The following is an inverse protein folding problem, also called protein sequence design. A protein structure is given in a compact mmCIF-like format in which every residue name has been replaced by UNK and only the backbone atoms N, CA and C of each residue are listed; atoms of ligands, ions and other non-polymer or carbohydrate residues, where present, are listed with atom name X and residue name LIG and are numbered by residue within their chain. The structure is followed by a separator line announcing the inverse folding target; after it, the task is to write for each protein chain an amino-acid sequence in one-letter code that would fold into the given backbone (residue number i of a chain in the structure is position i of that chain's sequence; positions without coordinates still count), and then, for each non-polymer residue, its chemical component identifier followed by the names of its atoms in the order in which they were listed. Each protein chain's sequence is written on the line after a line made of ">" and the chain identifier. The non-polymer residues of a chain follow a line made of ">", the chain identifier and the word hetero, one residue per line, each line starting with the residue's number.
data_IF_893575992587
#
_entry.id   IF_893575992587
#
_cell.length_a   1.000
_cell.length_b   1.000
_cell.length_c   1.000
_cell.angle_alpha   90.00
_cell.angle_beta   90.00
_cell.angle_gamma   90.00
#
_symmetry.space_group_name_H-M   'P 1'
#
loop_
_entity.id
_entity.type
_entity.pdbx_description
1 polymer ?
#
# COMPACT_ATOMS: atom_id res chain seq x y z
N UNK A 1 -2.00 -3.25 -17.18
CA UNK A 1 -0.74 -3.14 -16.94
C UNK A 1 -0.17 -5.10 -16.31
N UNK A 2 0.31 -5.46 -16.47
CA UNK A 2 0.46 -7.05 -16.27
C UNK A 2 0.46 -7.56 -14.81
N UNK A 3 0.50 -8.77 -14.59
CA UNK A 3 0.25 -8.77 -13.39
C UNK A 3 1.24 -8.74 -12.45
N UNK A 4 2.84 -9.11 -12.95
CA UNK A 4 4.09 -9.36 -12.72
C UNK A 4 3.99 -7.79 -12.52
N UNK A 5 3.48 -6.62 -13.08
CA UNK A 5 4.02 -4.74 -12.74
C UNK A 5 3.41 -5.05 -11.21
N UNK A 6 2.19 -5.57 -10.76
CA UNK A 6 1.74 -4.86 -10.09
C UNK A 6 2.17 -5.98 -8.67
N UNK A 7 2.41 -6.92 -8.81
CA UNK A 7 3.25 -8.09 -7.63
C UNK A 7 4.65 -7.47 -7.47
N UNK A 8 5.36 -6.53 -8.57
CA UNK A 8 6.34 -5.73 -7.64
C UNK A 8 5.83 -4.57 -6.98
N UNK A 9 4.86 -3.58 -7.72
CA UNK A 9 4.11 -2.75 -6.97
C UNK A 9 4.42 -3.03 -6.11
N UNK A 10 3.02 -3.92 -5.44
CA UNK A 10 2.30 -4.43 -4.30
C UNK A 10 3.52 -4.97 -3.69
N UNK A 11 4.62 -4.83 -3.74
CA UNK A 11 6.09 -5.77 -3.24
C UNK A 11 5.60 -7.65 -2.89
N UNK A 12 4.79 -7.94 -3.67
CA UNK A 12 4.63 -9.62 -3.73
C UNK A 12 6.08 -10.09 -4.18
N UNK A 13 6.45 -9.29 -5.37
CA UNK A 13 7.88 -9.61 -6.08
C UNK A 13 8.73 -8.89 -5.88
N UNK A 14 10.09 -9.18 -5.97
CA UNK A 14 11.17 -8.20 -6.50
C UNK A 14 11.64 -8.35 -7.41
N UNK A 15 11.01 -8.66 -8.32
CA UNK A 15 11.72 -8.83 -9.66
C UNK A 15 10.68 -8.00 -10.96
N UNK A 16 11.98 -6.77 -11.24
CA UNK A 16 10.98 -6.17 -12.25
C UNK A 16 10.74 -6.89 -13.43
N UNK A 17 9.42 -6.22 -13.53
CA UNK A 17 8.79 -6.56 -15.39
C UNK A 17 9.56 -6.66 -16.71
N UNK A 18 9.65 -7.02 -17.09
CA UNK A 18 10.32 -7.07 -18.61
C UNK A 18 9.66 -5.65 -19.70
N UNK A 19 10.64 -5.18 -20.27
CA UNK A 19 10.53 -3.70 -20.71
C UNK A 19 10.22 -2.18 -19.47
N UNK A 20 10.84 -2.44 -18.48
CA UNK A 20 10.23 -1.36 -17.45
C UNK A 20 11.62 -1.35 -16.75
N UNK A 21 12.42 -0.13 -16.77
CA UNK A 21 13.49 0.98 -15.82
C UNK A 21 13.41 0.11 -14.25
N UNK A 22 14.17 -0.50 -13.98
CA UNK A 22 14.09 -0.61 -12.71
C UNK A 22 14.37 0.84 -12.14
N UNK A 23 15.19 1.28 -12.05
CA UNK A 23 14.73 2.75 -11.56
C UNK A 23 13.51 3.45 -11.42
N UNK A 24 12.98 3.01 -12.45
CA UNK A 24 11.47 3.69 -12.49
C UNK A 24 10.74 3.17 -12.03
N UNK A 25 10.49 1.92 -11.92
CA UNK A 25 10.11 1.02 -11.15
C UNK A 25 9.68 0.87 -9.44
N UNK A 26 11.70 1.39 -9.06
CA UNK A 26 11.91 1.41 -8.24
C UNK A 26 11.25 2.71 -7.11
N UNK A 27 11.18 3.88 -8.07
CA UNK A 27 10.50 5.35 -7.79
C UNK A 27 9.25 4.94 -7.74
N UNK A 28 8.61 4.63 -8.67
CA UNK A 28 7.04 4.61 -8.91
C UNK A 28 5.97 3.61 -7.59
N UNK A 29 7.08 2.21 -7.09
CA UNK A 29 6.54 1.90 -5.99
C UNK A 29 6.87 2.31 -4.68
N UNK A 30 7.93 2.98 -4.81
CA UNK A 30 8.00 4.02 -3.43
C UNK A 30 6.77 5.45 -3.89
N UNK A 31 6.66 5.71 -4.67
CA UNK A 31 5.77 6.59 -4.88
C UNK A 31 3.91 6.36 -4.80
N UNK A 32 3.78 4.93 -4.65
CA UNK A 32 2.36 4.55 -4.44
C UNK A 32 2.52 4.25 -2.32
N UNK A 33 3.46 3.71 -2.33
CA UNK A 33 3.64 3.58 -0.59
C UNK A 33 3.55 5.16 0.13
N UNK A 34 3.84 5.86 -0.39
CA UNK A 34 3.99 7.38 -0.10
C UNK A 34 2.57 7.88 -0.45
N UNK A 35 2.30 7.89 -1.12
CA UNK A 35 0.64 8.08 -1.36
C UNK A 35 -0.34 7.06 -0.43
N UNK A 36 0.05 5.77 -0.55
CA UNK A 36 -0.73 5.18 0.49
C UNK A 36 -0.64 5.94 1.66
N UNK A 37 0.35 6.16 2.76
CA UNK A 37 1.07 6.55 3.63
C UNK A 37 0.21 8.00 3.62
N UNK A 38 0.22 8.78 2.82
CA UNK A 38 -0.28 9.94 3.36
C UNK A 38 -1.86 10.00 3.28
N UNK A 39 -2.70 9.22 2.29
CA UNK A 39 -3.98 9.36 2.47
C UNK A 39 -4.17 8.75 3.89
N UNK A 40 -3.50 7.67 4.24
CA UNK A 40 -3.84 7.13 5.58
C UNK A 40 -3.71 8.18 6.64
N UNK A 41 -2.95 9.16 6.77
CA UNK A 41 -2.38 9.80 7.46
C UNK A 41 -3.72 11.00 7.58
N UNK A 42 -3.69 11.34 6.22
CA UNK A 42 -5.02 12.71 6.02
C UNK A 42 -6.10 12.02 6.73
N UNK A 43 -6.55 11.47 6.52
CA UNK A 43 -7.83 10.37 7.33
C UNK A 43 -7.92 10.22 9.14
N UNK A 44 -6.27 9.70 9.17
CA UNK A 44 -6.30 9.14 10.33
C UNK A 44 -5.02 9.98 11.17
N UNK A 45 -4.80 11.03 11.48
CA UNK A 45 -3.92 12.22 11.80
C UNK A 45 -3.26 11.24 12.98
N UNK A 46 -4.27 10.85 14.20
CA UNK A 46 -3.40 10.88 15.19
C UNK A 46 -2.77 9.45 15.26
N UNK A 47 -3.01 8.05 14.12
CA UNK A 47 -3.07 7.06 14.20
C UNK A 47 -1.21 6.85 13.81
N UNK A 48 -0.97 7.78 13.36
CA UNK A 48 0.66 7.09 12.91
C UNK A 48 1.83 7.54 14.09
N UNK A 49 1.30 8.61 15.09
CA UNK A 49 1.54 9.13 16.07
C UNK A 49 1.61 7.95 16.97
N UNK A 50 0.28 7.25 17.18
CA UNK A 50 0.04 6.30 18.17
C UNK A 50 0.81 4.92 18.21
N UNK A 51 0.68 4.62 16.93
CA UNK A 51 1.47 3.15 16.05
C UNK A 51 3.26 3.41 16.27
N UNK A 52 3.47 4.68 15.73
CA UNK A 52 4.79 4.36 16.26
C UNK A 52 5.67 4.29 14.71
N UNK A 53 6.62 5.26 14.05
CA UNK A 53 6.92 4.89 12.95
C UNK A 53 7.27 3.19 11.83
N UNK A 54 7.95 2.55 12.63
CA UNK A 54 8.09 1.44 12.22
C UNK A 54 6.76 0.55 12.11
N UNK A 55 5.87 0.25 13.41
CA UNK A 55 4.75 0.06 13.03
C UNK A 55 3.62 0.77 12.07
N UNK A 56 3.67 1.83 11.91
CA UNK A 56 3.18 2.45 10.55
C UNK A 56 4.02 2.01 9.15
N UNK A 57 4.97 1.78 9.10
CA UNK A 57 5.25 1.17 8.12
C UNK A 57 5.15 -0.02 7.74
N UNK A 58 5.39 -1.54 8.49
CA UNK A 58 4.46 -2.63 8.57
C UNK A 58 2.96 -2.30 8.07
N UNK A 59 2.38 -1.88 8.76
CA UNK A 59 1.13 -1.21 7.98
C UNK A 59 0.67 -0.94 6.79
N UNK A 60 1.54 0.34 6.31
CA UNK A 60 1.00 0.67 5.14
C UNK A 60 1.62 -0.46 4.13
N UNK A 61 2.69 -1.15 4.15
CA UNK A 61 3.20 -1.60 3.80
C UNK A 61 2.66 -3.11 3.37
N UNK A 62 1.33 -4.02 4.64
CA UNK A 62 0.30 -4.82 4.38
C UNK A 62 -0.40 -3.95 3.75
N UNK A 63 -0.93 -3.07 4.29
CA UNK A 63 -1.80 -2.57 3.55
C UNK A 63 -2.29 -2.57 1.82
N UNK A 64 -0.54 -1.99 1.26
CA UNK A 64 -0.37 -1.86 0.06
C UNK A 64 -0.20 -3.41 -1.00
N UNK A 65 0.48 -3.73 -0.14
CA UNK A 65 0.31 -5.70 -0.04
C UNK A 65 -1.01 -6.17 -0.29
N UNK A 66 -2.12 -5.52 0.32
CA UNK A 66 -3.04 -6.74 0.27
C UNK A 66 -4.56 -5.88 -0.96
N UNK A 67 -3.87 -4.57 -1.19
CA UNK A 67 -4.99 -3.74 -1.95
C UNK A 67 -5.25 -4.30 -3.16
N UNK A 68 -6.88 -4.70 -3.07
CA UNK A 68 -7.45 -5.05 -3.79
C UNK A 68 -7.70 -3.49 -4.98
N UNK A 69 -7.42 -2.19 -4.21
CA UNK A 69 -7.89 -1.52 -4.87
C UNK A 69 -7.63 -1.38 -7.02
N UNK A 70 -8.70 -1.00 -7.78
CA UNK A 70 -8.82 -1.12 -9.13
C UNK A 70 -9.03 0.09 -9.33
N UNK A 71 -9.29 1.44 -8.60
CA UNK A 71 -10.20 2.09 -8.86
C UNK A 71 -9.37 4.00 -8.93
N UNK A 72 -7.68 4.30 -8.64
CA UNK A 72 -7.55 5.40 -9.14
C UNK A 72 -7.75 6.84 -8.43
N UNK A 73 -9.15 7.15 -7.88
CA UNK A 73 -9.57 7.89 -7.16
C UNK A 73 -9.47 7.80 -5.87
N UNK A 74 -8.70 8.30 -5.26
CA UNK A 74 -8.21 8.05 -3.96
C UNK A 74 -9.44 8.73 -2.66
N UNK A 75 -10.65 8.84 -3.19
CA UNK A 75 -11.76 8.59 -2.39
C UNK A 75 -12.54 7.43 -1.60
N UNK A 76 -11.56 6.41 -2.91
CA UNK A 76 -12.47 5.10 -2.37
C UNK A 76 -10.71 3.86 -1.82
N UNK A 77 -9.96 4.81 -1.56
CA UNK A 77 -8.39 4.10 -1.19
C UNK A 77 -8.70 3.80 0.70
N UNK A 78 -9.68 5.29 1.21
CA UNK A 78 -10.35 5.23 2.79
C UNK A 78 -10.77 3.79 2.93
N UNK A 79 -11.66 3.52 2.39
CA UNK A 79 -12.91 2.36 2.04
C UNK A 79 -12.33 1.28 2.15
N UNK A 80 -11.07 1.10 1.45
CA UNK A 80 -10.45 -0.13 0.98
C UNK A 80 -9.69 -0.51 2.27
N UNK A 81 -8.97 0.82 2.93
CA UNK A 81 -7.55 0.97 3.87
C UNK A 81 -8.91 0.38 5.18
N UNK A 82 -10.19 0.63 5.54
CA UNK A 82 -10.88 0.11 6.58
C UNK A 82 -11.23 -1.27 6.22
N UNK A 83 -11.73 -1.60 4.95
CA UNK A 83 -11.96 -3.15 4.85
C UNK A 83 -10.65 -3.59 4.98
N UNK A 84 -9.69 -3.73 5.13
CA UNK A 84 -8.33 -4.19 4.93
C UNK A 84 -7.94 -4.46 6.78
N UNK A 85 -8.49 -3.35 7.44
CA UNK A 85 -8.32 -3.51 8.48
C UNK A 85 -9.35 -4.19 9.00
N UNK A 86 -10.46 -4.58 9.08
CA UNK A 86 -11.24 -5.42 9.39
C UNK A 86 -11.56 -6.77 8.78
N UNK A 87 -10.72 -7.50 7.80
CA UNK A 87 -9.98 -8.28 7.91
C UNK A 87 -8.74 -8.69 8.23
N UNK A 88 -8.28 -7.86 8.97
CA UNK A 88 -6.63 -8.45 9.11
C UNK A 88 -6.77 -8.43 10.56
N UNK A 89 -7.96 -7.33 11.52
CA UNK A 89 -8.42 -8.01 12.64
C UNK A 89 -9.03 -9.17 13.53
N UNK A 90 -9.67 -9.72 12.48
CA UNK A 90 -10.29 -10.90 11.72
C UNK A 90 -9.24 -11.99 11.98
N UNK A 91 -8.44 -11.82 11.39
CA UNK A 91 -6.97 -12.86 11.02
C UNK A 91 -6.15 -13.34 12.59
N UNK A 92 -6.00 -12.28 13.43
CA UNK A 92 -5.49 -12.53 14.74
C UNK A 92 -6.38 -13.23 15.84
N UNK A 93 -7.75 -13.69 15.87
CA UNK A 93 -8.29 -14.15 16.13
C UNK A 93 -8.48 -15.83 15.90
#
# INVERSE_FOLDING_TARGET
>A
MSANFYDYVRGISDQVPLGYSPNGMRAYRHLVYVGASQMVEAHFPELREQLGEDTWRELIAAFVRDSRWSSAYYGDMKDAFLEFIAIESTRED
#
